data_IF_869660352389
#
_entry.id   IF_869660352389
#
_cell.length_a   1.000
_cell.length_b   1.000
_cell.length_c   1.000
_cell.angle_alpha   90.00
_cell.angle_beta   90.00
_cell.angle_gamma   90.00
#
_symmetry.space_group_name_H-M   'P 1'
#
loop_
_entity.id
_entity.type
_entity.pdbx_description
1 polymer ?
#
# COMPACT_ATOMS: atom_id res chain seq x y z
N UNK A 1 4.03 -4.36 26.80
CA UNK A 1 4.13 -3.47 25.69
C UNK A 1 2.83 -3.62 24.85
N UNK A 2 2.26 -2.12 24.36
CA UNK A 2 0.99 -2.52 23.54
C UNK A 2 1.71 -3.21 21.97
N UNK A 3 0.25 -4.37 21.54
CA UNK A 3 0.98 -4.62 20.43
C UNK A 3 -0.70 -4.41 19.33
N UNK A 4 -0.45 -3.86 18.24
CA UNK A 4 -1.65 -3.55 18.08
C UNK A 4 -2.35 -4.31 16.70
N UNK A 5 -1.48 -5.74 16.46
CA UNK A 5 -2.64 -7.21 16.52
C UNK A 5 -3.40 -7.89 17.63
N UNK A 6 -2.76 -8.18 18.68
CA UNK A 6 -3.35 -8.40 19.58
C UNK A 6 -4.33 -8.13 20.61
N UNK A 7 -3.83 -7.01 21.03
CA UNK A 7 -4.95 -5.59 21.82
C UNK A 7 -6.22 -5.34 20.86
N UNK A 8 -6.74 -5.90 19.74
CA UNK A 8 -7.66 -5.54 18.69
C UNK A 8 -7.84 -7.09 18.65
N UNK A 9 -8.89 -7.71 19.17
CA UNK A 9 -9.59 -9.10 18.80
C UNK A 9 -10.44 -9.26 17.81
N UNK A 10 -11.05 -8.90 17.58
CA UNK A 10 -11.50 -8.62 16.42
C UNK A 10 -10.91 -8.88 14.82
N UNK A 11 -9.76 -8.38 15.01
CA UNK A 11 -8.31 -8.96 13.78
C UNK A 11 -8.17 -10.28 14.03
N UNK A 12 -8.16 -10.99 14.65
CA UNK A 12 -7.91 -12.52 14.73
C UNK A 12 -9.24 -13.58 14.78
N UNK A 13 -10.49 -12.98 15.03
CA UNK A 13 -11.73 -13.22 14.33
C UNK A 13 -12.01 -13.31 12.87
N UNK A 14 -11.52 -12.47 12.96
CA UNK A 14 -11.81 -12.05 11.04
C UNK A 14 -10.72 -12.88 10.05
N UNK A 15 -9.60 -12.66 10.61
CA UNK A 15 -8.36 -13.98 10.49
C UNK A 15 -9.26 -15.75 10.85
N UNK A 16 -9.65 -15.61 11.57
CA UNK A 16 -10.18 -17.14 11.59
C UNK A 16 -11.97 -17.44 10.80
N UNK A 17 -12.22 -16.90 9.72
CA UNK A 17 -13.19 -16.91 9.30
C UNK A 17 -13.01 -17.81 8.29
N UNK A 18 -14.18 -18.49 8.10
CA UNK A 18 -14.35 -19.72 7.35
C UNK A 18 -13.81 -19.99 6.05
N UNK A 19 -14.32 -18.78 5.31
CA UNK A 19 -13.47 -18.42 3.64
C UNK A 19 -12.09 -18.46 3.49
N UNK A 20 -11.54 -18.58 4.87
CA UNK A 20 -9.85 -18.45 4.76
C UNK A 20 -8.97 -19.69 4.50
N UNK A 21 -10.43 -20.95 4.45
CA UNK A 21 -9.75 -22.20 4.38
C UNK A 21 -9.41 -22.30 2.48
N UNK A 22 -10.84 -22.00 1.96
CA UNK A 22 -10.44 -21.69 0.37
C UNK A 22 -9.61 -20.75 0.12
N UNK A 23 -9.45 -19.45 0.58
CA UNK A 23 -8.23 -18.94 -0.03
C UNK A 23 -7.01 -19.30 0.03
N UNK A 24 -6.68 -19.99 1.50
CA UNK A 24 -5.53 -20.73 1.56
C UNK A 24 -5.54 -22.06 0.31
N UNK A 25 -6.10 -22.73 0.45
CA UNK A 25 -6.43 -23.74 -0.41
C UNK A 25 -5.99 -23.69 -2.36
N UNK A 26 -6.84 -21.90 -2.54
CA UNK A 26 -6.51 -21.20 -3.96
C UNK A 26 -5.53 -20.74 -3.99
N UNK A 27 -4.98 -19.93 -3.22
CA UNK A 27 -3.87 -18.88 -2.86
C UNK A 27 -2.69 -19.62 -3.27
N UNK A 28 -2.43 -20.90 -2.18
CA UNK A 28 -1.03 -21.85 -1.96
C UNK A 28 -1.38 -23.28 -3.16
N UNK A 29 -2.20 -22.63 -4.43
CA UNK A 29 -2.53 -24.07 -5.27
C UNK A 29 -2.07 -25.62 -4.18
N UNK A 30 -3.02 -25.62 -3.60
CA UNK A 30 -3.23 -26.93 -2.94
C UNK A 30 -1.95 -27.17 -1.96
N UNK A 31 -1.00 -25.99 -1.38
CA UNK A 31 0.39 -25.79 -1.39
C UNK A 31 1.52 -26.78 -1.40
N UNK A 32 1.55 -26.45 -2.77
CA UNK A 32 2.41 -26.63 -3.63
C UNK A 32 3.63 -26.66 -3.23
N UNK A 33 4.04 -25.49 -2.98
CA UNK A 33 5.60 -24.69 -2.82
C UNK A 33 6.09 -25.37 -1.46
N UNK A 34 5.56 -26.15 -0.85
CA UNK A 34 5.77 -26.79 0.65
C UNK A 34 7.29 -27.98 0.47
N UNK A 35 7.57 -28.22 -0.69
CA UNK A 35 8.71 -28.92 -1.25
C UNK A 35 10.25 -28.18 -1.40
N UNK A 36 9.68 -27.00 -2.10
CA UNK A 36 10.64 -26.00 -2.84
C UNK A 36 10.92 -24.86 -1.90
N UNK A 37 10.37 -24.30 -0.71
CA UNK A 37 10.53 -23.80 0.23
C UNK A 37 10.39 -24.29 1.71
N UNK A 38 11.34 -23.74 2.58
CA UNK A 38 11.01 -24.25 3.70
C UNK A 38 10.25 -23.23 4.77
N UNK A 39 9.77 -22.27 4.27
CA UNK A 39 8.54 -21.15 4.84
C UNK A 39 7.36 -21.40 4.45
N UNK A 40 7.36 -22.42 3.05
CA UNK A 40 5.72 -22.89 2.58
C UNK A 40 4.63 -23.41 3.45
N UNK A 41 3.74 -23.26 3.91
CA UNK A 41 2.64 -23.76 4.74
C UNK A 41 2.40 -25.18 3.72
N UNK A 42 2.54 -25.91 5.12
CA UNK A 42 2.27 -27.46 4.93
C UNK A 42 0.34 -27.49 4.60
N UNK A 43 0.08 -27.16 5.24
CA UNK A 43 -1.17 -26.95 5.38
C UNK A 43 -2.32 -25.63 5.64
N UNK A 44 -3.39 -25.81 5.81
CA UNK A 44 -4.36 -24.77 6.09
C UNK A 44 -4.54 -24.02 7.52
N UNK A 45 -3.69 -25.15 8.57
CA UNK A 45 -3.54 -25.22 9.65
C UNK A 45 -2.31 -23.82 10.01
N UNK A 46 -1.09 -24.35 9.64
CA UNK A 46 0.35 -24.09 9.35
C UNK A 46 0.19 -22.57 8.48
N UNK A 47 -0.81 -22.56 7.38
CA UNK A 47 -0.81 -21.61 6.79
C UNK A 47 -1.35 -19.96 7.78
N UNK A 48 -2.36 -20.51 8.42
CA UNK A 48 -2.76 -19.62 9.11
C UNK A 48 -2.00 -18.87 10.68
N UNK A 49 -1.51 -20.25 11.00
CA UNK A 49 -0.85 -19.78 11.84
C UNK A 49 0.91 -19.13 11.74
N UNK A 50 0.97 -18.81 10.39
CA UNK A 50 2.10 -18.16 9.46
C UNK A 50 1.50 -16.75 9.66
N UNK A 51 -0.01 -16.38 9.25
CA UNK A 51 -0.36 -15.09 8.87
C UNK A 51 -0.60 -14.63 10.40
N UNK A 52 -0.87 -15.35 11.40
CA UNK A 52 -0.93 -15.05 12.61
C UNK A 52 0.16 -14.39 13.18
N UNK A 53 1.25 -15.43 13.50
CA UNK A 53 3.15 -14.44 13.08
C UNK A 53 3.05 -13.71 12.89
N UNK A 54 2.49 -13.21 11.79
CA UNK A 54 3.22 -12.13 10.70
C UNK A 54 2.55 -10.76 11.56
N UNK A 55 1.06 -10.97 11.47
CA UNK A 55 0.39 -10.06 12.26
C UNK A 55 0.69 -9.61 13.32
N UNK A 56 1.15 -10.39 14.85
CA UNK A 56 1.79 -10.50 15.53
C UNK A 56 2.86 -9.55 15.68
N UNK A 57 3.95 -9.78 14.27
CA UNK A 57 5.39 -9.38 14.39
C UNK A 57 5.21 -7.81 14.00
N UNK A 58 3.88 -7.85 13.00
CA UNK A 58 3.21 -6.09 12.55
C UNK A 58 3.25 -5.40 13.49
N UNK A 59 1.78 -6.04 14.78
CA UNK A 59 1.81 -5.59 15.60
C UNK A 59 3.18 -5.40 16.85
N UNK A 60 3.45 -5.46 17.03
CA UNK A 60 4.93 -5.51 17.37
C UNK A 60 5.37 -4.20 17.40
N UNK A 61 6.32 -4.47 15.80
CA UNK A 61 6.83 -3.47 15.38
C UNK A 61 5.98 -2.10 15.37
N UNK A 62 4.82 -1.96 15.48
CA UNK A 62 3.93 -0.80 15.14
C UNK A 62 4.15 -0.01 16.71
N UNK A 63 3.37 -0.98 17.05
CA UNK A 63 3.50 -0.75 19.10
C UNK A 63 4.92 -0.02 19.45
N UNK A 64 5.93 -0.75 19.44
CA UNK A 64 7.50 -0.04 19.79
C UNK A 64 8.20 0.58 18.50
N UNK A 65 7.89 0.77 17.63
CA UNK A 65 8.41 1.68 16.70
C UNK A 65 8.14 2.64 16.21
N UNK A 66 7.03 2.42 15.49
CA UNK A 66 6.01 3.14 14.34
C UNK A 66 5.34 4.10 15.16
N UNK A 67 4.27 4.08 16.47
CA UNK A 67 3.82 4.49 16.79
C UNK A 67 4.64 5.54 17.59
N UNK A 68 5.71 5.57 18.37
CA UNK A 68 6.58 6.33 19.17
C UNK A 68 7.05 7.21 18.40
N UNK A 69 7.32 6.72 17.06
CA UNK A 69 7.88 7.89 16.01
C UNK A 69 6.67 8.82 15.59
N UNK A 70 5.72 8.22 15.46
CA UNK A 70 4.45 9.22 15.07
C UNK A 70 4.58 10.44 14.77
N UNK A 71 4.85 10.90 16.34
CA UNK A 71 4.08 12.18 16.41
C UNK A 71 5.67 13.00 15.57
N UNK A 72 6.65 13.02 16.54
CA UNK A 72 8.11 13.23 15.59
C UNK A 72 8.14 13.27 14.25
N UNK A 73 7.68 12.12 14.08
CA UNK A 73 7.60 12.42 12.24
C UNK A 73 6.80 13.25 11.25
N UNK A 74 5.65 13.19 11.82
CA UNK A 74 4.50 14.52 11.44
C UNK A 74 5.21 15.81 11.45
N UNK A 75 5.89 16.40 13.06
CA UNK A 75 6.30 17.40 13.02
C UNK A 75 7.77 18.21 12.39
N UNK A 76 8.75 16.72 12.03
CA UNK A 76 9.54 16.78 11.51
C UNK A 76 9.34 16.71 9.82
N UNK A 77 8.57 15.78 9.34
CA UNK A 77 8.32 15.89 8.38
C UNK A 77 9.44 15.46 7.00
N UNK A 78 9.29 15.18 5.87
CA UNK A 78 10.27 14.73 4.80
C UNK A 78 10.76 16.42 4.25
N UNK A 79 12.18 16.77 4.07
CA UNK A 79 12.31 17.49 3.43
C UNK A 79 12.49 17.38 1.88
N UNK A 80 13.21 18.51 1.15
CA UNK A 80 13.67 18.40 -0.64
C UNK A 80 14.65 19.00 -0.38
N UNK A 81 15.75 18.25 -0.73
CA UNK A 81 17.07 18.37 -0.86
C UNK A 81 17.52 17.99 -2.04
N UNK A 82 17.91 19.13 -2.74
CA UNK A 82 18.76 18.75 -4.47
C UNK A 82 18.10 17.92 -5.05
N UNK A 83 16.87 18.11 -5.40
CA UNK A 83 15.73 17.45 -6.18
C UNK A 83 15.80 16.07 -5.65
N UNK A 84 15.98 15.89 -4.70
CA UNK A 84 15.35 14.53 -3.55
C UNK A 84 14.73 14.71 -2.29
N UNK A 85 13.69 13.74 -2.07
CA UNK A 85 13.80 13.38 -0.43
C UNK A 85 14.30 13.26 0.36
N UNK A 86 14.44 13.67 1.40
CA UNK A 86 15.16 13.12 2.97
C UNK A 86 13.91 13.27 3.46
N UNK A 87 13.42 11.68 3.90
CA UNK A 87 12.82 11.55 4.91
C UNK A 87 12.80 11.88 6.52
N UNK A 88 12.11 11.96 7.21
CA UNK A 88 12.26 11.98 8.53
C UNK A 88 12.73 10.21 9.34
N UNK A 89 13.77 11.11 10.77
CA UNK A 89 14.26 10.20 10.77
C UNK A 89 13.73 8.74 11.25
N UNK A 90 12.57 9.10 11.85
CA UNK A 90 11.24 8.01 12.58
C UNK A 90 11.19 7.02 11.16
N UNK A 91 10.59 7.81 10.03
CA UNK A 91 10.33 6.80 8.81
C UNK A 91 11.28 6.38 8.57
N UNK A 92 12.74 6.46 8.35
CA UNK A 92 13.83 6.00 7.89
C UNK A 92 13.86 4.65 9.01
N UNK A 93 13.87 4.60 10.53
CA UNK A 93 13.90 3.75 11.68
C UNK A 93 12.22 2.60 10.84
N UNK A 94 11.08 3.42 10.90
CA UNK A 94 9.93 2.66 10.56
C UNK A 94 10.24 1.68 9.29
N UNK A 95 10.57 2.21 8.45
CA UNK A 95 10.75 1.53 6.82
C UNK A 95 11.94 0.37 7.00
N UNK A 96 13.19 0.50 7.56
CA UNK A 96 13.74 -0.58 8.30
C UNK A 96 13.60 -1.22 9.04
N UNK A 97 12.74 -1.33 9.61
CA UNK A 97 11.77 -2.43 10.63
C UNK A 97 10.77 -3.16 9.55
N UNK A 98 10.53 -2.55 9.40
CA UNK A 98 9.54 -3.77 7.89
C UNK A 98 10.17 -4.34 7.01
N UNK A 99 11.50 -3.57 6.47
CA UNK A 99 12.19 -4.89 5.56
C UNK A 99 12.99 -5.49 6.57
N UNK A 100 13.31 -5.04 7.90
CA UNK A 100 14.29 -6.24 8.88
C UNK A 100 13.47 -7.55 8.42
N UNK A 101 11.89 -7.43 8.88
CA UNK A 101 10.93 -8.44 9.18
C UNK A 101 10.14 -9.18 8.26
N UNK A 102 11.14 -8.67 6.67
CA UNK A 102 10.06 -9.17 5.89
C UNK A 102 8.79 -8.91 5.18
N UNK A 103 8.70 -7.64 5.61
CA UNK A 103 7.15 -7.65 5.28
C UNK A 103 7.06 -6.44 4.11
N UNK A 104 8.14 -6.85 3.27
CA UNK A 104 7.72 -6.41 1.84
C UNK A 104 7.35 -7.08 1.02
N UNK A 105 6.91 -7.03 -0.03
CA UNK A 105 6.12 -8.05 -0.82
C UNK A 105 5.43 -8.79 -0.68
N UNK A 106 4.62 -9.21 0.64
CA UNK A 106 4.25 -10.15 1.23
C UNK A 106 2.82 -10.85 0.28
N UNK A 107 2.58 -10.31 -0.37
CA UNK A 107 1.47 -10.80 -1.57
C UNK A 107 1.84 -11.40 -2.76
N UNK A 108 3.77 -11.48 -2.86
CA UNK A 108 4.21 -11.88 -4.31
C UNK A 108 4.83 -13.09 -4.21
N UNK A 109 4.88 -14.13 -5.26
CA UNK A 109 5.05 -15.63 -4.99
C UNK A 109 6.41 -15.44 -4.59
N UNK A 110 6.92 -16.75 -3.92
CA UNK A 110 8.03 -16.78 -3.00
C UNK A 110 9.48 -17.29 -3.90
N UNK A 111 9.16 -17.27 -5.03
CA UNK A 111 10.11 -17.23 -6.25
C UNK A 111 10.75 -16.30 -6.43
N UNK A 112 10.37 -14.72 -6.18
CA UNK A 112 10.55 -13.73 -5.96
C UNK A 112 10.98 -12.99 -4.66
N UNK A 113 10.92 -13.86 -3.68
CA UNK A 113 11.38 -13.71 -1.81
C UNK A 113 10.30 -12.51 -1.25
N UNK A 114 8.60 -12.88 -2.21
CA UNK A 114 7.69 -12.98 -0.97
C UNK A 114 7.34 -13.72 0.10
N UNK A 115 6.54 -13.34 0.38
CA UNK A 115 5.47 -14.30 1.02
C UNK A 115 4.29 -15.09 0.74
N UNK A 116 3.43 -15.34 -0.57
CA UNK A 116 2.38 -15.57 -1.09
C UNK A 116 1.20 -15.27 -0.34
N UNK A 117 1.42 -14.32 0.32
CA UNK A 117 0.02 -14.38 1.01
C UNK A 117 -1.27 -13.53 0.77
N UNK A 118 -2.43 -14.01 1.00
CA UNK A 118 -3.48 -13.13 0.70
C UNK A 118 -3.60 -11.72 0.74
N UNK A 119 -4.16 -11.30 0.00
CA UNK A 119 -4.67 -10.24 0.14
C UNK A 119 -5.31 -9.61 1.76
N UNK A 120 -6.31 -10.19 2.23
CA UNK A 120 -6.61 -10.15 3.80
C UNK A 120 -5.65 -10.12 4.90
N UNK A 121 -4.64 -11.25 5.04
CA UNK A 121 -3.90 -10.57 6.05
C UNK A 121 -2.63 -9.47 5.99
N UNK A 122 -2.84 -9.16 4.72
CA UNK A 122 -1.66 -8.16 4.30
C UNK A 122 -3.08 -6.76 4.37
N UNK A 123 -4.25 -6.84 4.43
CA UNK A 123 -5.08 -5.38 4.16
C UNK A 123 -4.99 -5.66 6.18
N UNK A 124 -5.11 -6.71 6.84
CA UNK A 124 -4.71 -6.82 8.29
C UNK A 124 -3.63 -5.58 8.80
N UNK A 125 -2.60 -6.09 8.21
CA UNK A 125 -0.60 -5.43 8.45
C UNK A 125 -1.23 -3.76 8.28
N UNK A 126 -1.97 -3.89 6.47
CA UNK A 126 -2.22 -2.54 6.82
C UNK A 126 -3.28 -1.53 7.62
N UNK A 127 -4.31 -2.18 8.10
CA UNK A 127 -4.97 -1.48 9.57
C UNK A 127 -4.32 -1.16 10.64
N UNK A 128 -3.16 -1.75 10.63
CA UNK A 128 -2.59 -2.34 12.37
C UNK A 128 -1.34 -1.22 12.17
N UNK A 129 -0.73 -0.96 11.39
CA UNK A 129 0.21 0.15 10.93
C UNK A 129 -0.60 1.73 10.89
N UNK A 130 -1.64 1.76 9.98
CA UNK A 130 -2.24 3.28 9.95
C UNK A 130 -2.66 3.35 11.02
N UNK A 131 -3.36 2.37 11.84
CA UNK A 131 -3.78 2.78 13.66
C UNK A 131 -2.59 3.48 14.15
N UNK A 132 -1.06 3.39 14.09
CA UNK A 132 -0.36 4.16 14.83
C UNK A 132 0.31 5.00 13.64
N UNK A 133 0.54 5.52 12.51
CA UNK A 133 0.66 6.03 11.81
C UNK A 133 0.27 6.03 10.65
N UNK A 134 -1.11 6.93 9.99
CA UNK A 134 -1.47 6.84 9.04
C UNK A 134 -0.71 7.70 7.53
N UNK A 135 0.38 8.23 7.95
CA UNK A 135 1.29 8.55 6.95
C UNK A 135 2.48 7.29 6.19
N UNK A 136 2.33 7.05 7.34
CA UNK A 136 3.93 5.97 7.60
C UNK A 136 3.32 4.77 6.76
N UNK A 137 2.13 4.62 6.92
CA UNK A 137 0.98 3.74 6.03
C UNK A 137 0.91 4.27 4.70
N UNK A 138 0.99 5.55 4.36
CA UNK A 138 0.67 5.53 2.81
C UNK A 138 1.92 5.37 1.87
N UNK A 139 3.50 5.96 2.54
CA UNK A 139 4.66 5.28 2.26
C UNK A 139 4.74 3.17 2.22
N UNK A 140 4.60 2.84 2.85
CA UNK A 140 4.32 1.14 2.89
C UNK A 140 3.52 0.62 2.71
N UNK A 141 2.60 1.42 2.23
CA UNK A 141 1.15 0.28 1.83
C UNK A 141 1.47 0.38 0.02
N UNK A 142 2.14 1.53 -0.63
CA UNK A 142 2.26 1.75 -2.11
C UNK A 142 3.15 -0.01 -2.39
N UNK A 143 3.25 -0.29 -1.99
CA UNK A 143 4.07 -1.66 -2.06
C UNK A 143 2.91 -2.51 -3.16
N UNK A 144 1.70 -2.05 -3.06
CA UNK A 144 0.99 -2.68 -3.50
C UNK A 144 0.76 -1.96 -4.88
N UNK A 145 1.79 -1.61 -5.19
CA UNK A 145 2.03 -1.45 -6.66
C UNK A 145 2.35 -2.29 -7.49
N UNK A 146 3.62 -3.09 -7.05
CA UNK A 146 3.88 -4.34 -7.27
C UNK A 146 2.91 -5.54 -7.70
N UNK A 147 1.57 -5.35 -7.05
CA UNK A 147 0.46 -6.51 -7.84
C UNK A 147 0.67 -6.02 -9.38
N UNK A 148 0.25 -4.69 -9.75
CA UNK A 148 -0.28 -4.22 -11.16
C UNK A 148 1.34 -4.66 -11.80
N UNK A 149 2.32 -5.04 -11.29
CA UNK A 149 3.62 -4.85 -11.91
C UNK A 149 3.66 -6.14 -12.41
N UNK A 150 3.41 -7.43 -11.59
CA UNK A 150 2.88 -8.20 -11.40
C UNK A 150 2.03 -9.19 -12.71
N UNK A 151 0.85 -8.45 -12.70
CA UNK A 151 -0.45 -8.78 -13.05
C UNK A 151 -0.30 -8.38 -14.72
N UNK A 152 0.49 -7.36 -14.88
CA UNK A 152 0.72 -6.26 -16.44
C UNK A 152 2.23 -6.90 -16.95
N UNK A 153 3.67 -6.77 -16.22
CA UNK A 153 4.98 -6.59 -16.67
C UNK A 153 4.78 -7.90 -17.13
N UNK A 154 6.07 -8.07 -18.24
CA UNK A 154 6.70 -9.15 -18.47
C UNK A 154 7.50 -10.14 -17.42
N UNK A 155 8.22 -11.41 -17.91
CA UNK A 155 8.84 -12.19 -17.20
C UNK A 155 10.16 -11.44 -17.05
N UNK A 156 10.77 -10.69 -17.79
CA UNK A 156 11.89 -10.02 -17.91
C UNK A 156 11.72 -8.52 -16.28
N UNK A 157 10.55 -8.34 -16.83
CA UNK A 157 10.08 -7.13 -15.58
C UNK A 157 10.00 -7.66 -14.51
N UNK A 158 9.09 -9.09 -14.24
CA UNK A 158 9.26 -9.48 -12.81
C UNK A 158 10.01 -10.12 -12.21
N UNK A 159 10.95 -10.51 -13.07
CA UNK A 159 12.98 -11.02 -12.47
C UNK A 159 13.18 -9.53 -12.26
N UNK A 160 13.71 -8.54 -12.52
CA UNK A 160 14.56 -7.42 -12.36
C UNK A 160 14.22 -6.70 -11.43
N UNK A 161 12.36 -6.45 -11.36
CA UNK A 161 11.68 -5.39 -10.50
C UNK A 161 11.23 -6.02 -9.29
N UNK A 162 10.43 -7.24 -9.16
CA UNK A 162 10.35 -7.70 -7.56
C UNK A 162 10.89 -8.12 -6.70
N UNK A 163 11.67 -8.63 -7.02
CA UNK A 163 12.57 -9.10 -6.08
C UNK A 163 13.28 -7.86 -5.22
N UNK A 164 13.67 -6.75 -6.14
CA UNK A 164 14.35 -5.68 -5.54
C UNK A 164 13.34 -4.99 -4.21
N UNK A 165 11.85 -4.64 -4.45
CA UNK A 165 10.79 -4.71 -3.99
C UNK A 165 10.51 -5.29 -2.88
N UNK A 166 10.43 -6.25 -2.83
CA UNK A 166 10.40 -7.77 -1.80
C UNK A 166 11.93 -7.47 -0.69
N UNK A 167 12.85 -7.17 -1.19
CA UNK A 167 13.97 -6.21 -0.82
C UNK A 167 14.04 -4.97 0.25
N UNK A 168 12.53 -4.40 -0.06
CA UNK A 168 12.75 -3.12 0.62
C UNK A 168 12.61 -1.94 -0.44
N UNK A 169 12.95 -1.76 -1.65
CA UNK A 169 13.02 -0.95 -2.73
C UNK A 169 11.58 -0.23 -2.35
N UNK A 170 11.34 0.90 -2.55
CA UNK A 170 10.00 1.73 -2.25
C UNK A 170 9.33 1.86 -3.68
N UNK A 171 7.71 1.82 -3.86
CA UNK A 171 7.22 2.37 -4.86
C UNK A 171 6.10 3.41 -4.97
N UNK A 172 6.48 4.04 -6.21
CA UNK A 172 5.23 4.74 -5.97
C UNK A 172 4.82 5.07 -7.55
N UNK A 173 3.22 5.39 -7.85
CA UNK A 173 2.17 6.14 -9.12
C UNK A 173 1.99 6.76 -9.10
N UNK A 174 2.45 7.73 -10.01
CA UNK A 174 2.66 8.39 -11.29
C UNK A 174 1.42 8.76 -11.70
N UNK A 175 0.23 9.08 -11.21
CA UNK A 175 -0.72 9.69 -12.13
C UNK A 175 -1.37 11.14 -12.38
N UNK A 176 -1.50 11.56 -11.39
CA UNK A 176 -1.98 13.05 -11.45
C UNK A 176 -1.26 14.14 -12.01
N UNK A 177 -1.23 14.90 -12.69
CA UNK A 177 -0.83 16.06 -13.18
C UNK A 177 -1.96 17.61 -12.40
N UNK A 178 -0.91 18.88 -12.40
CA UNK A 178 -1.66 19.69 -12.42
C UNK A 178 -2.69 19.88 -12.50
N UNK A 179 -3.30 19.47 -14.21
CA UNK A 179 -4.72 20.20 -14.67
C UNK A 179 -5.31 18.34 -14.82
N UNK A 180 -4.96 17.41 -14.58
CA UNK A 180 -5.28 15.91 -14.96
C UNK A 180 -5.58 15.32 -13.16
N UNK A 181 -6.10 15.26 -12.75
CA UNK A 181 -6.56 14.43 -10.92
C UNK A 181 -8.07 13.70 -11.13
N UNK A 182 -8.80 14.14 -11.29
CA UNK A 182 -10.41 13.20 -11.26
C UNK A 182 -10.39 12.69 -12.55
N UNK A 183 -10.12 13.69 -13.72
CA UNK A 183 -10.17 13.51 -14.83
C UNK A 183 -8.78 12.94 -15.57
N UNK A 184 -8.49 11.52 -15.36
CA UNK A 184 -7.11 11.11 -15.68
C UNK A 184 -6.63 10.88 -17.40
N UNK A 185 -8.03 10.67 -17.92
CA UNK A 185 -8.00 10.82 -19.58
C UNK A 185 -7.44 12.22 -19.98
N UNK A 186 -7.03 13.47 -19.37
CA UNK A 186 -6.60 14.74 -19.85
C UNK A 186 -4.83 14.83 -19.30
N UNK A 187 -4.31 13.70 -18.85
CA UNK A 187 -3.20 13.78 -18.91
C UNK A 187 -1.94 14.05 -19.70
N UNK A 188 -0.83 14.77 -19.79
CA UNK A 188 0.39 15.55 -21.09
C UNK A 188 1.31 15.23 -20.70
N UNK A 189 1.52 14.29 -19.68
CA UNK A 189 3.35 13.58 -19.66
C UNK A 189 3.35 12.84 -20.69
N UNK A 190 3.95 13.43 -21.66
CA UNK A 190 4.21 12.77 -22.82
C UNK A 190 5.37 11.09 -22.96
N UNK A 191 5.26 10.30 -23.47
CA UNK A 191 5.89 9.52 -23.00
C UNK A 191 6.77 9.48 -24.97
N UNK A 192 7.98 9.45 -25.21
CA UNK A 192 8.49 9.17 -26.70
C UNK A 192 9.43 8.16 -26.94
N UNK A 193 8.98 7.16 -27.82
CA UNK A 193 9.75 6.16 -28.42
C UNK A 193 11.52 6.74 -28.57
N UNK A 194 12.57 6.31 -28.07
CA UNK A 194 13.78 6.68 -29.12
C UNK A 194 14.67 5.21 -29.65
N UNK A 195 14.66 5.36 -30.37
CA UNK A 195 14.76 4.14 -31.44
C UNK A 195 16.79 4.17 -30.93
N UNK A 196 17.15 5.28 -30.48
CA UNK A 196 18.80 5.21 -30.50
C UNK A 196 18.93 4.82 -29.51
N UNK A 197 17.98 4.68 -28.14
CA UNK A 197 18.17 4.71 -26.93
C UNK A 197 17.56 2.81 -26.21
N UNK A 198 17.29 2.81 -27.78
CA UNK A 198 15.67 1.23 -27.63
C UNK A 198 15.18 1.18 -26.12
N UNK A 199 13.84 2.99 -25.49
CA UNK A 199 13.35 2.89 -24.70
C UNK A 199 12.52 3.81 -24.72
N UNK A 200 11.67 4.18 -23.50
CA UNK A 200 10.71 4.97 -23.60
C UNK A 200 11.18 6.40 -23.06
N UNK A 201 11.43 7.67 -23.21
CA UNK A 201 11.53 9.25 -22.94
C UNK A 201 10.53 9.73 -22.27
N UNK A 202 10.37 9.72 -20.91
CA UNK A 202 8.98 10.43 -19.99
C UNK A 202 9.61 11.67 -19.93
N UNK A 203 8.69 13.05 -20.55
CA UNK A 203 9.01 14.44 -20.70
C UNK A 203 7.23 15.26 -20.22
N UNK A 204 7.34 15.61 -18.85
CA UNK A 204 6.65 17.02 -18.42
C UNK A 204 6.49 17.03 -16.63
N UNK A 205 5.32 17.25 -16.01
CA UNK A 205 5.16 17.12 -14.84
C UNK A 205 4.03 16.17 -14.02
N UNK A 206 4.36 15.71 -12.88
CA UNK A 206 3.59 14.81 -12.51
C UNK A 206 3.30 15.84 -10.92
N UNK A 207 2.13 15.86 -10.11
CA UNK A 207 1.98 16.39 -9.51
C UNK A 207 0.72 15.59 -8.08
N UNK A 208 0.90 15.77 -6.74
CA UNK A 208 0.94 15.26 -5.53
C UNK A 208 0.75 13.82 -5.58
N UNK A 209 2.22 13.58 -6.24
CA UNK A 209 2.66 11.99 -6.18
C UNK A 209 3.09 11.27 -4.25
N UNK A 210 2.77 10.59 -3.85
CA UNK A 210 2.58 10.10 -2.51
C UNK A 210 4.08 9.57 -2.69
N UNK A 211 4.96 9.51 -2.00
CA UNK A 211 6.76 8.84 -1.67
C UNK A 211 6.96 8.87 -3.03
N UNK A 212 6.77 10.46 -3.91
CA UNK A 212 7.54 10.54 -5.31
C UNK A 212 8.69 10.21 -5.79
N UNK A 213 9.73 10.31 -4.76
CA UNK A 213 11.31 9.96 -4.88
C UNK A 213 11.52 8.85 -4.76
N UNK A 214 10.56 7.31 -4.52
CA UNK A 214 10.83 6.15 -4.42
C UNK A 214 11.66 5.57 -5.47
N UNK A 215 11.62 4.24 -5.33
CA UNK A 215 13.04 3.66 -5.98
C UNK A 215 12.09 3.46 -7.67
N UNK A 216 11.15 2.62 -7.94
CA UNK A 216 10.63 2.25 -8.57
C UNK A 216 8.89 2.71 -8.99
N UNK A 217 9.16 3.30 -10.20
CA UNK A 217 7.53 4.11 -10.26
C UNK A 217 6.63 3.05 -11.64
N UNK A 218 5.55 3.65 -11.25
CA UNK A 218 4.23 2.86 -12.37
C UNK A 218 3.68 4.83 -12.81
N UNK A 219 4.14 5.01 -13.87
CA UNK A 219 3.79 6.38 -14.58
C UNK A 219 3.07 6.01 -15.52
N UNK A 220 2.00 6.71 -15.52
CA UNK A 220 1.17 6.79 -16.80
C UNK A 220 1.13 8.48 -17.63
N UNK A 221 1.68 7.78 -18.77
CA UNK A 221 1.93 8.67 -19.76
C UNK A 221 1.18 9.00 -20.84
N UNK A 222 1.10 9.78 -21.81
CA UNK A 222 0.70 9.88 -23.12
C UNK A 222 1.76 9.21 -24.41
N UNK A 223 1.20 7.98 -24.69
CA UNK A 223 2.02 7.32 -25.57
C UNK A 223 1.80 7.91 -26.51
N UNK A 224 0.53 8.05 -27.17
CA UNK A 224 -0.24 8.21 -28.89
C UNK A 224 0.21 9.90 -28.89
N UNK A 225 0.83 10.24 -30.17
CA UNK A 225 0.69 11.79 -30.69
C UNK A 225 -0.62 11.72 -31.03
N UNK A 226 -1.51 13.28 -30.63
CA UNK A 226 -2.78 13.50 -31.18
C UNK A 226 -3.92 12.97 -30.39
N UNK A 227 -3.66 12.25 -29.52
CA UNK A 227 -4.45 12.14 -28.93
C UNK A 227 -4.97 12.80 -27.60
N UNK A 228 -6.45 12.85 -27.14
CA UNK A 228 -7.28 13.36 -25.85
C UNK A 228 -7.81 12.94 -25.07
N UNK A 229 -7.94 11.70 -25.24
CA UNK A 229 -8.46 10.60 -24.51
C UNK A 229 -7.67 9.72 -23.69
N UNK A 230 -8.46 8.60 -23.34
CA UNK A 230 -7.72 7.66 -22.48
C UNK A 230 -6.68 6.64 -23.15
N UNK A 231 -7.34 6.27 -24.75
CA UNK A 231 -6.84 5.69 -25.12
C UNK A 231 -5.14 5.82 -25.81
N UNK A 232 -4.82 7.11 -25.58
CA UNK A 232 -3.75 7.33 -25.90
C UNK A 232 -2.86 7.28 -24.92
N UNK A 233 -2.67 7.21 -23.73
CA UNK A 233 -2.61 6.79 -22.44
C UNK A 233 -1.71 5.23 -22.10
N UNK A 234 -0.32 5.27 -21.55
CA UNK A 234 -0.07 3.57 -21.44
C UNK A 234 0.45 4.00 -20.56
N UNK A 235 1.07 2.86 -19.69
CA UNK A 235 1.45 2.63 -18.63
C UNK A 235 3.42 2.50 -17.98
N UNK A 236 4.23 2.73 -17.73
CA UNK A 236 5.23 2.69 -17.60
C UNK A 236 6.23 2.39 -16.66
N UNK A 237 6.99 1.65 -16.22
CA UNK A 237 7.84 1.56 -14.92
C UNK A 237 8.94 2.62 -15.24
N UNK A 238 9.47 3.48 -14.66
CA UNK A 238 10.65 3.85 -13.85
C UNK A 238 11.50 3.43 -13.27
N UNK A 239 12.59 3.22 -13.11
CA UNK A 239 14.05 3.04 -12.43
C UNK A 239 14.59 4.59 -12.61
N UNK A 240 14.26 4.63 -10.43
CA UNK A 240 15.23 6.03 -10.20
C UNK A 240 16.32 5.84 -11.04
N UNK A 241 17.46 4.75 -10.90
CA UNK A 241 18.47 4.70 -11.25
C UNK A 241 18.88 5.53 -12.03
N UNK A 242 17.85 5.40 -13.46
CA UNK A 242 17.79 5.78 -14.71
C UNK A 242 18.34 7.38 -14.90
N UNK A 243 17.50 7.83 -13.78
CA UNK A 243 17.98 9.48 -13.51
C UNK A 243 16.72 9.97 -14.58
N UNK A 244 17.02 11.45 -14.49
CA UNK A 244 15.44 12.13 -15.67
C UNK A 244 14.31 12.67 -14.87
N UNK A 245 14.35 12.57 -13.47
CA UNK A 245 13.03 13.01 -12.65
C UNK A 245 14.14 13.94 -11.48
N UNK A 246 13.24 14.56 -10.67
CA UNK A 246 14.03 15.16 -10.35
C UNK A 246 12.45 16.04 -9.11
N UNK A 247 12.37 15.67 -7.93
CA UNK A 247 11.23 16.60 -7.06
C UNK A 247 11.64 17.94 -7.01
N UNK A 248 10.99 18.35 -7.45
CA UNK A 248 10.77 20.32 -7.27
C UNK A 248 10.29 20.40 -6.01
N UNK A 249 9.54 20.01 -5.28
CA UNK A 249 8.98 20.44 -4.12
C UNK A 249 8.01 18.97 -3.18
N UNK A 250 8.03 19.20 -2.02
CA UNK A 250 6.90 18.43 -1.21
C UNK A 250 5.76 19.53 -0.65
N UNK A 251 4.50 18.69 -1.33
CA UNK A 251 3.33 19.68 -0.76
C UNK A 251 3.55 19.83 0.87
N UNK A 252 3.02 21.03 1.11
CA UNK A 252 2.31 21.02 2.96
C UNK A 252 0.54 20.95 2.72
N UNK A 253 0.41 19.53 3.48
CA UNK A 253 -0.68 19.12 3.60
C UNK A 253 -1.14 19.55 5.27
N UNK A 254 -2.92 19.10 5.14
CA UNK A 254 -3.55 19.19 5.99
C UNK A 254 -3.29 18.43 7.72
N UNK A 255 -2.26 16.89 7.27
CA UNK A 255 -2.13 15.72 7.88
C UNK A 255 -1.17 15.24 7.07
N UNK A 256 -1.16 14.27 8.06
CA UNK A 256 -0.33 12.91 7.37
C UNK A 256 0.99 13.46 6.80
N UNK A 257 1.89 14.64 7.81
CA UNK A 257 2.94 15.42 6.67
C UNK A 257 4.30 14.34 6.87
N UNK A 258 4.24 13.34 7.08
CA UNK A 258 5.28 12.42 7.35
C UNK A 258 5.54 11.58 5.75
N UNK A 259 4.55 11.43 5.72
CA UNK A 259 4.28 11.10 4.02
C UNK A 259 4.91 12.19 2.92
N UNK A 260 6.08 12.15 2.39
CA UNK A 260 6.47 13.00 0.83
C UNK A 260 5.04 12.67 0.19
N UNK A 261 3.98 14.38 -0.25
CA UNK A 261 3.56 14.21 -1.88
C UNK A 261 4.60 15.16 -2.38
N UNK A 262 4.83 14.72 -3.26
CA UNK A 262 5.69 15.47 -4.38
C UNK A 262 5.46 15.95 -5.57
N UNK A 263 5.85 17.27 -6.30
CA UNK A 263 5.83 17.63 -7.38
C UNK A 263 6.90 16.81 -8.60
N UNK A 264 6.96 16.31 -9.08
CA UNK A 264 7.88 15.44 -10.18
C UNK A 264 8.22 15.98 -11.62
N UNK A 265 9.61 16.64 -12.19
CA UNK A 265 10.06 17.07 -13.23
C UNK A 265 10.80 15.52 -13.95
N UNK A 266 9.65 15.34 -15.12
CA UNK A 266 10.85 14.08 -15.77
C UNK A 266 10.87 14.93 -16.90
N UNK A 267 12.73 14.85 -17.28
CA UNK A 267 13.39 15.37 -18.25
C UNK A 267 14.03 14.22 -19.21
N UNK A 268 13.89 13.86 -20.21
CA UNK A 268 14.21 12.40 -20.85
C UNK A 268 14.61 11.18 -19.67
N UNK A 269 13.35 10.81 -18.78
CA UNK A 269 13.22 10.18 -18.01
C UNK A 269 13.45 8.91 -18.69
N UNK A 270 13.96 8.29 -18.75
CA UNK A 270 13.92 6.44 -19.15
C UNK A 270 13.22 5.50 -18.87
N UNK A 271 12.59 4.89 -19.47
CA UNK A 271 11.35 4.31 -18.72
C UNK A 271 11.17 3.07 -19.70
N UNK A 272 10.62 1.92 -19.15
CA UNK A 272 9.86 1.18 -19.97
C UNK A 272 8.36 0.80 -19.66
N UNK A 273 7.85 0.19 -21.35
CA UNK A 273 6.27 -0.09 -21.22
C UNK A 273 5.95 -0.94 -20.56
N UNK A 274 5.34 -0.86 -19.81
CA UNK A 274 4.36 -2.14 -18.54
C UNK A 274 3.10 -2.52 -19.39
N UNK A 275 2.83 -3.98 -19.96
CA UNK A 275 1.80 -4.10 -20.75
C UNK A 275 1.88 -3.94 -22.08
N UNK A 276 0.42 -3.27 -22.54
CA UNK A 276 0.21 -2.80 -23.95
C UNK A 276 -0.12 -1.67 -23.68
N UNK A 277 0.34 -0.82 -25.30
CA UNK A 277 0.23 0.29 -25.29
C UNK A 277 -1.22 0.80 -25.30
N UNK A 278 -1.55 1.81 -24.99
CA UNK A 278 -3.19 2.41 -25.18
C UNK A 278 -3.80 1.65 -24.04
N UNK A 279 -3.87 0.85 -23.13
CA UNK A 279 -4.13 0.58 -21.98
C UNK A 279 -4.27 0.97 -20.62
N UNK A 280 -3.08 1.53 -20.77
CA UNK A 280 -2.66 2.31 -19.78
C UNK A 280 -3.87 2.86 -18.43
N UNK A 281 -4.60 3.42 -19.12
CA UNK A 281 -5.62 4.37 -17.87
C UNK A 281 -6.86 3.17 -17.91
N UNK A 282 -7.23 2.88 -18.72
CA UNK A 282 -8.35 1.89 -18.73
C UNK A 282 -8.83 0.49 -18.45
N UNK A 283 -7.01 0.07 -17.93
CA UNK A 283 -7.29 -1.40 -17.64
C UNK A 283 -6.23 -1.25 -16.43
N UNK A 284 -4.86 -0.86 -16.94
CA UNK A 284 -3.58 -1.25 -15.54
C UNK A 284 -3.75 -0.36 -14.80
N UNK A 285 -4.07 1.53 -14.81
CA UNK A 285 -4.58 2.33 -13.86
C UNK A 285 -5.88 1.57 -13.27
N UNK A 286 -6.66 1.42 -13.07
CA UNK A 286 -7.98 1.08 -13.04
C UNK A 286 -7.70 -0.13 -12.05
N UNK A 287 -6.86 -1.54 -12.43
CA UNK A 287 -6.50 -2.34 -11.68
C UNK A 287 -6.31 -2.23 -10.12
N UNK A 288 -4.95 -0.80 -10.83
CA UNK A 288 -3.75 -0.52 -9.71
C UNK A 288 -4.80 0.49 -8.64
N UNK A 289 -5.95 0.78 -8.93
CA UNK A 289 -6.82 1.91 -7.86
C UNK A 289 -7.68 1.37 -7.52
N UNK A 290 -7.98 -0.39 -7.83
CA UNK A 290 -8.87 -0.94 -7.07
C UNK A 290 -8.02 -1.41 -5.65
N UNK A 291 -6.70 -1.72 -6.09
CA UNK A 291 -6.06 -2.19 -4.97
C UNK A 291 -5.94 -1.05 -3.84
N UNK A 292 -5.51 -0.33 -4.53
CA UNK A 292 -5.54 1.12 -3.73
C UNK A 292 -6.36 1.63 -2.80
N UNK A 293 -8.27 1.57 -3.57
CA UNK A 293 -9.18 1.56 -2.71
C UNK A 293 -8.94 0.89 -1.36
N UNK A 294 -8.70 -0.15 -1.63
CA UNK A 294 -9.00 -1.37 -0.38
C UNK A 294 -7.89 -0.59 0.75
N UNK A 295 -6.75 -0.73 0.66
CA UNK A 295 -5.68 0.57 1.33
C UNK A 295 -5.95 1.22 1.98
N UNK A 296 -6.91 2.13 1.22
CA UNK A 296 -7.41 3.25 1.63
C UNK A 296 -8.59 2.98 3.15
N UNK A 297 -9.42 2.09 2.73
CA UNK A 297 -10.57 1.32 3.21
C UNK A 297 -9.89 1.19 4.29
N UNK A 298 -8.91 0.25 4.83
CA UNK A 298 -7.73 -0.21 5.77
C UNK A 298 -7.16 0.78 6.33
N UNK A 299 -6.85 2.33 5.76
CA UNK A 299 -6.32 2.87 6.57
C UNK A 299 -7.07 3.73 7.54
N UNK A 300 -8.64 3.84 6.97
CA UNK A 300 -9.76 4.60 7.38
C UNK A 300 -10.22 3.70 8.74
N UNK A 301 -10.04 2.57 8.75
CA UNK A 301 -10.06 1.54 9.58
C UNK A 301 -9.54 2.16 10.84
N UNK A 302 -7.81 1.93 10.98
CA UNK A 302 -6.90 1.90 11.42
C UNK A 302 -7.43 2.91 12.18
N UNK A 303 -7.65 4.03 11.83
CA UNK A 303 -7.10 5.77 12.32
C UNK A 303 -8.72 5.71 12.94
N UNK A 304 -9.85 5.24 12.67
CA UNK A 304 -10.90 4.75 13.67
C UNK A 304 -10.97 4.13 14.60
N UNK A 305 -10.03 3.36 14.85
CA UNK A 305 -9.83 2.32 16.00
C UNK A 305 -8.99 3.64 16.99
N UNK A 306 -8.27 4.26 16.38
CA UNK A 306 -7.16 4.78 17.07
C UNK A 306 -7.37 5.88 17.79
N UNK A 307 -8.58 6.32 16.78
CA UNK A 307 -9.64 7.86 17.16
C UNK A 307 -10.54 7.17 18.46
N UNK A 308 -11.21 5.65 18.50
CA UNK A 308 -11.70 5.21 19.68
C UNK A 308 -11.30 5.33 20.63
N UNK A 309 -9.94 4.71 20.96
CA UNK A 309 -9.55 4.04 21.41
C UNK A 309 -9.13 5.64 22.54
N UNK A 310 -8.42 6.34 21.88
CA UNK A 310 -8.37 7.37 22.22
C UNK A 310 -9.14 8.30 23.28
N UNK A 311 -10.68 8.04 22.51
CA UNK A 311 -11.71 8.61 23.15
C UNK A 311 -12.89 7.60 24.42
N UNK A 312 -12.41 6.58 24.06
CA UNK A 312 -12.50 5.55 25.44
C UNK A 312 -11.91 5.86 26.21
N UNK A 313 -10.47 6.19 26.20
CA UNK A 313 -9.14 6.34 27.16
C UNK A 313 -9.75 7.83 27.84
N UNK A 314 -9.81 8.60 27.14
CA UNK A 314 -10.56 9.86 28.22
C UNK A 314 -11.16 9.96 28.78
N UNK A 315 -12.92 9.32 28.22
CA UNK A 315 -13.98 9.09 28.68
C UNK A 315 -13.59 8.15 30.24
N UNK A 316 -13.32 7.19 30.23
CA UNK A 316 -12.89 6.43 31.25
C UNK A 316 -11.87 7.35 32.42
N UNK A 317 -10.97 7.72 32.03
CA UNK A 317 -10.34 9.04 33.08
C UNK A 317 -10.81 9.90 33.59
N UNK A 318 -11.37 10.82 32.65
CA UNK A 318 -12.16 11.95 32.76
C UNK A 318 -13.16 12.05 33.67
N UNK A 319 -13.19 12.76 34.95
CA UNK A 319 -14.14 13.10 35.74
C UNK A 319 -14.98 14.03 35.81
N UNK A 320 -16.45 14.15 36.30
CA UNK A 320 -16.86 15.14 36.17
C UNK A 320 -18.47 14.91 37.07
N UNK A 321 -18.80 16.01 37.78
CA UNK A 321 -20.19 15.56 38.47
C UNK A 321 -19.54 14.09 39.97
N UNK A 322 -18.45 14.11 40.21
CA UNK A 322 -18.18 12.94 41.22
C UNK A 322 -18.09 11.77 40.77
N UNK A 323 -18.03 11.51 39.20
CA UNK A 323 -17.76 10.22 38.21
C UNK A 323 -17.26 10.50 36.91
N UNK A 324 -16.76 9.03 36.62
CA UNK A 324 -16.05 9.35 35.09
C UNK A 324 -16.72 9.50 33.66
N UNK A 325 -16.61 10.16 32.62
CA UNK A 325 -18.27 10.86 32.23
C UNK A 325 -18.31 10.13 31.19
N UNK A 326 -17.98 8.65 31.21
CA UNK A 326 -18.36 7.51 30.35
C UNK A 326 -19.87 7.12 30.75
N UNK A 327 -19.80 7.36 32.22
CA UNK A 327 -20.90 7.14 32.97
C UNK A 327 -22.10 8.23 32.76
N UNK A 328 -22.14 8.80 31.88
CA UNK A 328 -23.18 9.91 31.13
C UNK A 328 -23.78 9.34 29.90
N UNK A 329 -25.30 9.08 30.03
CA UNK A 329 -26.03 8.31 28.82
C UNK A 329 -25.31 9.25 27.66
N UNK A 330 -25.16 10.29 27.24
CA UNK A 330 -25.03 11.29 26.30
C UNK A 330 -23.45 10.94 25.37
N UNK A 331 -22.52 10.69 26.78
CA UNK A 331 -21.03 10.27 26.18
C UNK A 331 -20.96 8.71 25.96
N UNK A 332 -21.69 8.13 26.53
CA UNK A 332 -21.93 6.45 26.40
C UNK A 332 -22.32 5.75 24.75
N UNK A 333 -23.02 6.99 24.32
CA UNK A 333 -24.21 6.36 23.23
C UNK A 333 -23.30 7.30 21.97
N UNK A 334 -22.71 8.49 22.36
CA UNK A 334 -21.82 8.91 21.34
C UNK A 334 -20.48 7.73 20.97
N UNK A 335 -19.67 7.04 21.89
CA UNK A 335 -19.01 5.65 22.09
C UNK A 335 -19.32 4.58 21.34
N UNK A 336 -20.46 4.16 22.01
CA UNK A 336 -20.82 2.90 21.61
C UNK A 336 -21.83 3.62 20.07
N UNK A 337 -22.34 4.34 19.30
CA UNK A 337 -21.76 4.40 18.09
C UNK A 337 -20.73 4.42 17.36
N UNK A 338 -19.68 4.97 17.74
CA UNK A 338 -18.21 4.55 16.92
C UNK A 338 -18.02 3.70 16.65
N UNK A 339 -18.07 2.60 18.61
CA UNK A 339 -17.54 1.06 18.30
C UNK A 339 -18.82 0.41 17.08
N UNK A 340 -20.04 0.15 17.23
CA UNK A 340 -20.61 0.04 15.97
C UNK A 340 -20.05 0.19 14.69
N UNK A 341 -20.09 1.53 14.41
CA UNK A 341 -19.72 2.17 12.89
C UNK A 341 -18.06 1.49 12.79
N UNK A 342 -17.39 1.06 13.61
CA UNK A 342 -15.81 1.00 13.51
C UNK A 342 -16.13 -0.60 12.95
N UNK A 343 -16.95 -1.65 13.53
CA UNK A 343 -16.96 -2.98 13.87
C UNK A 343 -17.84 -3.29 12.12
N UNK A 344 -18.81 -2.36 12.02
CA UNK A 344 -19.26 -2.53 10.57
C UNK A 344 -17.91 -2.39 9.62
N UNK A 345 -17.50 -0.91 9.89
CA UNK A 345 -16.58 -1.12 8.67
C UNK A 345 -15.72 -2.38 8.54
N UNK A 346 -14.78 -2.36 9.31
CA UNK A 346 -13.79 -3.58 9.60
C UNK A 346 -14.68 -4.94 8.92
N UNK A 347 -15.76 -4.83 9.20
CA UNK A 347 -16.24 -6.62 8.61
C UNK A 347 -16.42 -5.75 7.15
N UNK A 348 -17.25 -4.97 6.43
CA UNK A 348 -17.29 -4.60 5.70
C UNK A 348 -15.58 -4.89 4.60
N UNK A 349 -14.53 -4.17 5.07
CA UNK A 349 -13.54 -4.58 4.93
C UNK A 349 -12.69 -5.27 4.83
N UNK A 350 -12.99 -6.45 5.53
CA UNK A 350 -12.40 -7.67 5.50
C UNK A 350 -13.68 -8.72 4.43
N UNK A 351 -14.56 -8.72 4.59
CA UNK A 351 -15.49 -9.55 3.54
C UNK A 351 -15.20 -8.89 2.52
N UNK A 352 -14.65 -7.63 1.65
CA UNK A 352 -14.14 -7.08 0.75
C UNK A 352 -12.64 -8.03 -0.02
N UNK A 353 -12.07 -7.78 1.08
CA UNK A 353 -10.84 -8.60 1.23
C UNK A 353 -10.66 -10.16 0.63
N UNK A 354 -11.64 -11.07 1.19
CA UNK A 354 -11.42 -11.85 1.04
C UNK A 354 -11.84 -12.20 -0.54
N UNK A 355 -13.07 -11.90 -0.56
CA UNK A 355 -13.80 -11.48 -2.76
C UNK A 355 -12.95 -11.74 -3.07
N UNK A 356 -11.96 -10.10 -2.92
CA UNK A 356 -10.68 -9.97 -3.53
C UNK A 356 -9.51 -11.03 -3.41
N UNK A 357 -9.50 -11.67 -2.72
CA UNK A 357 -8.61 -12.98 -2.46
C UNK A 357 -9.51 -13.94 -3.39
N UNK A 358 -10.09 -14.50 -3.75
CA UNK A 358 -11.29 -15.44 -4.34
C UNK A 358 -11.08 -14.62 -5.62
N UNK A 359 -11.32 -13.73 -6.40
CA UNK A 359 -11.66 -13.24 -7.55
C UNK A 359 -10.26 -13.14 -8.13
N UNK A 360 -9.16 -12.62 -7.41
CA UNK A 360 -7.30 -12.94 -8.34
C UNK A 360 -6.99 -14.29 -8.32
N UNK A 361 -7.30 -15.01 -7.19
CA UNK A 361 -6.92 -16.50 -7.51
C UNK A 361 -7.06 -17.21 -8.39
N UNK A 362 -8.95 -16.81 -8.65
CA UNK A 362 -9.63 -17.77 -9.71
C UNK A 362 -8.90 -17.07 -11.22
N UNK A 363 -9.32 -16.01 -11.18
CA UNK A 363 -8.77 -15.12 -12.39
C UNK A 363 -6.79 -15.46 -12.81
N UNK A 364 -6.26 -16.03 -11.63
CA UNK A 364 -4.62 -16.06 -12.02
C UNK A 364 -5.25 -17.90 -12.56
N UNK A 365 -5.92 -18.62 -12.28
CA UNK A 365 -6.23 -20.25 -12.64
C UNK A 365 -6.58 -20.09 -14.15
N UNK A 366 -7.82 -19.17 -14.36
CA UNK A 366 -7.78 -19.20 -15.38
C UNK A 366 -6.92 -18.50 -16.72
N UNK A 367 -6.30 -17.69 -16.52
CA UNK A 367 -5.16 -17.29 -17.36
C UNK A 367 -4.15 -18.63 -17.19
N UNK A 368 -3.72 -19.48 -16.66
CA UNK A 368 -2.98 -20.64 -16.68
C UNK A 368 -3.60 -21.44 -17.52
N UNK A 369 -4.90 -21.41 -17.83
CA UNK A 369 -5.11 -22.64 -18.79
C UNK A 369 -5.30 -22.36 -20.18
#
# INVERSE_FOLDING_TARGET
MANYYTDIPELKFHLNNPMMKRICELKERNYRDKDEFDYAPLDFEDAVDSYDKVLEITGEITGEIIAPNAEGVDEEGPHCANGRVEYASGTKQNLDAMVKAGLNGMTMPRKFGGLNFPITPYTMCAEIVAAADAGFGNIWSLQDCIETLYEFGNPDQHSRFIPRICQGETMSMDLTEPDAGSDLQSVMLKATYSEKDGCWLLNGVKRFITNGDADIHLVLARSEEGTRDGRGLSMFIYDKRQGGVNVRRIENKLGIHGSPTCELVYKNAKAELCGDRKLGLIKYVMALMNGARLGIAAQSVGLSQAAYNEGLAYAKDRKQFGKAIIEFPAVYDMLAIMKGKLDAGRALLYQTARYVDIYKALDDIARER
#
